data_IF_244499595197
#
_entry.id   IF_244499595197
#
_cell.length_a   1.000
_cell.length_b   1.000
_cell.length_c   1.000
_cell.angle_alpha   90.00
_cell.angle_beta   90.00
_cell.angle_gamma   90.00
#
_symmetry.space_group_name_H-M   'P 1'
#
loop_
_entity.id
_entity.type
_entity.pdbx_description
1 polymer ?
#
# COMPACT_ATOMS: atom_id res chain seq x y z
N UNK A 1 15.90 -2.43 4.68
CA UNK A 1 15.10 -3.58 3.89
C UNK A 1 13.47 -3.71 4.90
N UNK A 2 12.31 -3.40 4.37
CA UNK A 2 10.77 -4.19 4.95
C UNK A 2 10.87 -5.35 5.16
N UNK A 3 11.10 -6.48 5.69
CA UNK A 3 10.66 -7.36 5.25
C UNK A 3 9.16 -7.67 5.62
N UNK A 4 8.45 -8.06 4.69
CA UNK A 4 7.12 -8.22 4.25
C UNK A 4 6.75 -9.07 5.10
N UNK A 5 6.54 -9.42 6.04
CA UNK A 5 5.99 -10.06 7.20
C UNK A 5 4.66 -10.50 6.92
N UNK A 6 3.87 -12.10 7.19
CA UNK A 6 2.86 -12.76 6.65
C UNK A 6 1.77 -11.63 7.34
N UNK A 7 1.67 -11.15 8.83
CA UNK A 7 0.90 -10.57 9.32
C UNK A 7 0.36 -8.83 8.28
N UNK A 8 2.00 -7.86 7.63
CA UNK A 8 1.30 -7.33 6.58
C UNK A 8 0.74 -7.58 5.33
N UNK A 9 0.83 -8.69 4.76
CA UNK A 9 0.58 -9.46 3.81
C UNK A 9 -1.34 -9.60 4.17
N UNK A 10 -1.38 -9.79 4.96
CA UNK A 10 -3.16 -10.61 5.58
C UNK A 10 -3.21 -9.06 5.39
N UNK A 11 -3.10 -7.81 6.30
CA UNK A 11 -3.85 -6.65 6.13
C UNK A 11 -3.88 -5.89 5.44
N UNK A 12 -3.09 -5.58 4.18
CA UNK A 12 -3.18 -5.60 2.82
C UNK A 12 -4.01 -5.93 2.10
N UNK A 13 -4.42 -7.09 2.53
CA UNK A 13 -5.57 -8.23 1.75
C UNK A 13 -7.27 -7.17 2.09
N UNK A 14 -6.96 -7.76 3.57
CA UNK A 14 -8.09 -6.85 4.28
C UNK A 14 -8.39 -5.23 3.86
N UNK A 15 -7.18 -4.22 4.02
CA UNK A 15 -7.25 -3.02 3.06
C UNK A 15 -7.93 -3.19 1.50
N UNK A 16 -7.01 -4.06 0.58
CA UNK A 16 -7.82 -3.99 -0.51
C UNK A 16 -9.33 -4.18 -0.86
N UNK A 17 -9.68 -5.23 0.42
CA UNK A 17 -11.32 -5.25 0.25
C UNK A 17 -11.98 -4.07 0.59
N UNK A 18 -11.46 -3.44 1.88
CA UNK A 18 -12.23 -2.17 2.25
C UNK A 18 -11.94 -1.12 0.93
N UNK A 19 -11.06 -1.28 0.05
CA UNK A 19 -10.77 -0.10 -0.59
C UNK A 19 -10.87 -0.57 -2.29
N UNK A 20 -11.96 -1.54 -2.27
CA UNK A 20 -11.94 -2.41 -3.75
C UNK A 20 -11.01 -2.10 -4.21
N UNK A 21 -9.75 -2.66 -4.05
CA UNK A 21 -8.72 -2.78 -5.20
C UNK A 21 -8.58 -3.93 -5.38
N UNK A 22 -8.19 -3.79 -7.23
CA UNK A 22 -7.64 -4.95 -7.49
C UNK A 22 -6.46 -5.64 -7.44
N UNK A 23 -5.84 -5.34 -6.46
CA UNK A 23 -4.75 -6.19 -5.84
C UNK A 23 -3.81 -5.46 -4.47
N UNK A 24 -3.41 -6.45 -3.68
CA UNK A 24 -2.21 -5.82 -2.79
C UNK A 24 -1.10 -4.76 -3.07
N UNK A 25 -0.73 -4.94 -4.27
CA UNK A 25 -0.06 -3.91 -4.77
C UNK A 25 -0.38 -2.50 -5.03
N UNK A 26 -1.82 -2.42 -5.39
CA UNK A 26 -2.33 -0.96 -5.39
C UNK A 26 -2.26 -0.44 -4.41
N UNK A 27 -3.19 -1.50 -3.09
CA UNK A 27 -3.01 -1.08 -2.09
C UNK A 27 -1.33 -0.44 -1.73
N UNK A 28 -0.53 -1.32 -1.62
CA UNK A 28 0.95 -0.43 -1.52
C UNK A 28 1.53 0.46 -2.30
N UNK A 29 0.90 0.76 -3.42
CA UNK A 29 1.22 2.29 -4.15
C UNK A 29 0.33 3.15 -3.62
N UNK A 30 -1.05 3.23 -3.25
CA UNK A 30 -2.08 4.33 -2.42
C UNK A 30 -1.27 4.77 -1.35
N UNK A 31 -0.79 3.58 -0.34
CA UNK A 31 0.52 3.57 0.98
C UNK A 31 1.19 4.54 0.72
N UNK A 32 1.89 4.31 -0.33
CA UNK A 32 3.45 4.90 0.03
C UNK A 32 3.03 6.78 -0.52
N UNK A 33 1.98 6.66 -1.73
CA UNK A 33 1.83 8.25 -2.49
C UNK A 33 0.92 8.67 -1.68
N UNK A 34 0.50 8.19 -0.43
CA UNK A 34 -0.03 9.07 0.43
C UNK A 34 0.46 9.91 1.61
N UNK A 35 2.12 9.24 1.87
CA UNK A 35 3.02 9.91 2.13
C UNK A 35 2.90 11.92 2.26
N UNK A 36 3.19 12.24 3.08
CA UNK A 36 3.21 13.77 3.09
C UNK A 36 4.23 14.42 2.23
N UNK A 37 5.01 13.52 1.86
CA UNK A 37 6.39 14.38 1.04
C UNK A 37 6.41 13.93 -0.16
N UNK A 38 5.05 13.44 -0.98
CA UNK A 38 4.57 13.05 -1.95
C UNK A 38 5.87 12.38 -3.11
N UNK A 39 6.15 11.08 -2.41
CA UNK A 39 7.39 10.26 -3.30
C UNK A 39 6.89 9.67 -4.60
N UNK A 40 7.75 9.82 -5.59
CA UNK A 40 7.91 9.42 -6.84
C UNK A 40 8.16 7.95 -6.72
N UNK A 41 7.54 6.72 -6.52
CA UNK A 41 7.55 5.47 -6.57
C UNK A 41 8.15 5.02 -7.92
N UNK A 42 9.47 4.59 -7.69
CA UNK A 42 10.22 3.99 -9.16
C UNK A 42 9.66 2.66 -9.77
N UNK A 43 9.47 1.82 -10.06
CA UNK A 43 8.69 1.05 -10.97
C UNK A 43 9.57 0.25 -11.65
N UNK A 44 10.50 -1.01 -10.83
CA UNK A 44 11.37 -1.26 -11.00
C UNK A 44 11.32 -3.04 -12.06
N UNK A 45 9.82 -2.75 -12.01
CA UNK A 45 9.49 -3.73 -13.27
C UNK A 45 9.80 -3.42 -14.83
N UNK A 46 9.94 -4.61 -15.86
CA UNK A 46 9.77 -4.32 -16.95
C UNK A 46 7.90 -5.12 -17.63
N UNK A 47 7.26 -4.96 -16.32
CA UNK A 47 5.78 -5.71 -17.01
C UNK A 47 4.82 -4.57 -17.05
N UNK A 48 4.24 -4.35 -17.97
CA UNK A 48 3.10 -2.51 -18.03
C UNK A 48 2.33 -2.77 -17.17
N UNK A 49 1.54 -4.11 -16.47
CA UNK A 49 0.53 -4.29 -15.59
C UNK A 49 0.50 -3.33 -14.24
N UNK A 50 2.19 -3.97 -14.35
CA UNK A 50 2.48 -3.29 -12.78
C UNK A 50 2.42 -1.48 -12.93
N UNK A 51 2.31 -0.80 -14.14
CA UNK A 51 2.76 0.21 -13.92
C UNK A 51 0.91 1.05 -14.03
N UNK A 52 0.51 -0.02 -14.66
CA UNK A 52 -1.33 0.16 -14.90
C UNK A 52 -1.66 0.20 -13.65
N UNK A 53 -1.54 -0.79 -12.81
CA UNK A 53 -1.40 -1.11 -11.00
C UNK A 53 -1.29 0.46 -10.32
N UNK A 54 0.15 1.06 -10.16
CA UNK A 54 0.17 2.02 -9.86
C UNK A 54 -0.72 3.27 -10.03
N UNK A 55 -0.79 3.90 -11.37
CA UNK A 55 -1.84 4.48 -11.90
C UNK A 55 -3.32 4.18 -10.79
N UNK A 56 -3.69 2.82 -11.08
CA UNK A 56 -4.80 3.11 -10.59
C UNK A 56 -4.61 3.26 -9.01
N UNK A 57 -4.33 2.87 -8.39
CA UNK A 57 -3.82 3.53 -7.34
C UNK A 57 -4.09 4.44 -6.46
N UNK A 58 -3.64 6.09 -7.78
CA UNK A 58 -4.39 7.28 -7.44
C UNK A 58 -5.54 7.34 -6.63
N UNK A 59 -6.68 6.64 -7.31
CA UNK A 59 -7.81 6.95 -6.83
C UNK A 59 -8.08 6.09 -5.88
N UNK A 60 -7.43 4.98 -5.23
CA UNK A 60 -8.10 4.57 -3.77
C UNK A 60 -7.76 5.87 -2.85
N UNK A 61 -9.01 5.74 -2.62
CA UNK A 61 -8.89 6.50 -1.11
C UNK A 61 -8.71 6.03 0.21
N UNK A 62 -7.44 5.39 0.24
CA UNK A 62 -7.55 5.23 1.89
C UNK A 62 -7.14 6.30 3.06
N UNK A 63 -7.51 6.16 4.11
CA UNK A 63 -8.32 6.59 5.04
C UNK A 63 -7.02 6.54 6.09
N UNK A 64 -6.57 7.94 7.11
CA UNK A 64 -5.91 7.47 7.68
C UNK A 64 -5.81 6.54 8.62
N UNK A 65 -6.75 5.88 8.77
CA UNK A 65 -7.08 4.63 9.70
C UNK A 65 -6.45 3.40 9.44
N UNK A 66 -6.89 3.60 7.55
CA UNK A 66 -5.98 1.89 7.37
C UNK A 66 -4.65 2.28 7.27
N UNK A 67 -4.30 3.47 6.49
CA UNK A 67 -2.73 3.61 6.31
C UNK A 67 -1.49 3.38 7.60
N UNK A 68 -2.42 3.82 8.93
CA UNK A 68 -1.71 3.62 10.32
C UNK A 68 -2.00 1.88 10.51
N UNK A 69 -2.73 1.19 10.13
CA UNK A 69 -3.16 -0.54 10.11
C UNK A 69 -1.94 -0.87 9.21
N UNK A 70 -1.78 -0.64 8.57
CA UNK A 70 -0.23 -1.19 7.57
C UNK A 70 0.79 -1.06 7.78
N UNK A 71 0.47 0.60 8.70
CA UNK A 71 2.00 0.65 9.52
C UNK A 71 2.36 -0.33 10.16
N UNK A 72 1.07 -0.74 11.16
CA UNK A 72 1.39 -1.34 12.50
C UNK A 72 1.56 -2.73 11.78
N UNK A 73 1.01 -3.42 10.90
CA UNK A 73 1.39 -4.65 10.65
C UNK A 73 2.37 -4.94 10.07
N UNK A 74 3.25 -3.91 9.21
CA UNK A 74 4.56 -3.95 8.83
C UNK A 74 5.33 -3.71 10.10
N UNK A 75 5.46 -2.88 10.84
CA UNK A 75 6.58 -2.69 12.26
C UNK A 75 6.75 -3.23 13.35
N UNK A 76 5.35 -3.95 14.07
CA UNK A 76 4.88 -4.51 14.99
C UNK A 76 4.40 -4.01 15.96
N UNK A 77 4.64 -2.17 16.11
CA UNK A 77 4.00 -1.76 17.11
C UNK A 77 2.93 -0.44 16.66
N UNK A 78 2.84 0.61 17.64
CA UNK A 78 1.60 1.47 17.90
C UNK A 78 2.50 2.56 17.71
N UNK A 79 1.97 3.52 16.63
CA UNK A 79 2.80 4.78 16.62
C UNK A 79 2.59 5.56 18.21
N UNK A 80 3.93 5.92 18.43
CA UNK A 80 3.72 6.90 19.82
C UNK A 80 2.93 7.74 20.08
#
# INVERSE_FOLDING_TARGET
MMIISSRCVIELAVVAEELNAGSIEQVVYAWVLRLPSQPLPIIGSGKIERVRAAVEAETLKMTRQQWFRIRKAALGYDVP
#
